data_IF_333402866848
#
_entry.id   IF_333402866848
#
_cell.length_a   1.000
_cell.length_b   1.000
_cell.length_c   1.000
_cell.angle_alpha   90.00
_cell.angle_beta   90.00
_cell.angle_gamma   90.00
#
_symmetry.space_group_name_H-M   'P 1'
#
loop_
_entity.id
_entity.type
_entity.pdbx_description
1 polymer ?
#
# COMPACT_ATOMS: atom_id res chain seq x y z
N UNK A 1 17.18 -6.52 8.96
CA UNK A 1 16.96 -5.25 7.62
C UNK A 1 16.55 -4.18 8.07
N UNK A 2 17.59 -2.81 7.73
CA UNK A 2 17.24 -1.80 8.10
C UNK A 2 15.96 -1.08 7.91
N UNK A 3 14.92 -0.83 9.13
CA UNK A 3 13.50 -0.13 8.58
C UNK A 3 13.83 1.04 8.20
N UNK A 4 14.80 2.28 8.77
CA UNK A 4 14.49 3.13 8.01
C UNK A 4 15.31 3.42 6.43
N UNK A 5 15.97 2.20 5.74
CA UNK A 5 16.41 2.18 4.30
C UNK A 5 15.33 1.84 3.75
N UNK A 6 14.08 0.71 4.39
CA UNK A 6 13.13 0.78 3.98
C UNK A 6 12.32 1.98 3.18
N UNK A 7 11.83 2.38 4.80
CA UNK A 7 10.55 3.97 4.95
C UNK A 7 11.67 4.57 3.33
N UNK A 8 12.58 5.36 3.49
CA UNK A 8 13.59 6.06 2.65
C UNK A 8 13.26 5.61 1.15
N UNK A 9 12.85 4.67 0.99
CA UNK A 9 12.97 3.87 -0.24
C UNK A 9 11.61 3.93 -0.83
N UNK A 10 10.73 3.99 0.22
CA UNK A 10 9.46 4.16 -0.21
C UNK A 10 8.98 5.47 -0.16
N UNK A 11 9.58 6.46 0.61
CA UNK A 11 9.43 7.98 0.77
C UNK A 11 9.53 8.80 -0.70
N UNK A 12 10.65 7.95 -1.75
CA UNK A 12 11.06 8.07 -3.05
C UNK A 12 9.41 8.01 -3.89
N UNK A 13 8.58 7.41 -3.76
CA UNK A 13 7.73 6.87 -4.63
C UNK A 13 6.77 8.07 -4.79
N UNK A 14 5.84 8.19 -5.66
CA UNK A 14 4.55 9.23 -5.93
C UNK A 14 3.71 8.57 -4.89
N UNK A 15 2.77 9.50 -4.59
CA UNK A 15 1.17 9.53 -4.28
C UNK A 15 0.64 8.14 -5.18
N UNK A 16 1.00 8.05 -6.86
CA UNK A 16 0.31 7.49 -7.18
C UNK A 16 0.75 6.02 -7.34
N UNK A 17 1.97 5.81 -7.20
CA UNK A 17 2.76 4.66 -7.03
C UNK A 17 2.46 4.12 -5.93
N UNK A 18 2.16 4.84 -4.47
CA UNK A 18 1.97 4.46 -3.11
C UNK A 18 0.34 4.04 -3.34
N UNK A 19 0.03 4.80 -3.98
CA UNK A 19 -2.01 4.30 -4.51
C UNK A 19 -1.91 2.97 -5.45
N UNK A 20 -1.53 2.63 -6.51
CA UNK A 20 -1.71 1.47 -6.89
C UNK A 20 -0.67 0.39 -6.05
N UNK A 21 0.12 0.28 -5.12
CA UNK A 21 0.54 -0.68 -4.84
C UNK A 21 -0.35 -0.94 -3.27
N UNK A 22 -0.87 0.05 -2.78
CA UNK A 22 -2.19 -0.31 -1.69
C UNK A 22 -3.51 -0.72 -2.33
N UNK A 23 -3.49 -0.27 -3.24
CA UNK A 23 -4.59 -1.51 -4.83
C UNK A 23 -4.44 -2.24 -4.64
N UNK A 24 -3.41 -2.46 -5.48
CA UNK A 24 -3.46 -4.16 -5.83
C UNK A 24 -2.87 -5.32 -4.66
N UNK A 25 -2.85 -4.66 -3.54
CA UNK A 25 -2.38 -6.07 -2.56
C UNK A 25 -3.68 -5.63 -1.31
N UNK A 26 -4.26 -4.65 -1.83
CA UNK A 26 -5.82 -4.57 -0.67
C UNK A 26 -6.87 -5.07 -1.49
N UNK A 27 -7.06 -4.71 -2.79
CA UNK A 27 -8.16 -4.84 -3.76
C UNK A 27 -7.58 -6.26 -4.67
N UNK A 28 -6.74 -6.21 -5.24
CA UNK A 28 -6.41 -7.08 -6.02
C UNK A 28 -6.22 -8.39 -5.30
N UNK A 29 -5.35 -8.33 -4.32
CA UNK A 29 -4.95 -9.28 -3.33
C UNK A 29 -3.33 -10.01 -4.24
N UNK A 30 -2.29 -8.76 -4.64
CA UNK A 30 -0.62 -9.39 -5.31
C UNK A 30 0.15 -9.26 -3.81
N UNK A 31 0.64 -10.07 -4.40
CA UNK A 31 2.03 -10.40 -3.30
C UNK A 31 2.35 -8.87 -3.63
N UNK A 32 3.92 -8.50 -2.18
CA UNK A 32 4.45 -7.56 -2.01
C UNK A 32 5.43 -7.46 -3.38
N UNK A 33 5.80 -9.09 -3.57
CA UNK A 33 6.51 -8.93 -4.86
C UNK A 33 6.09 -9.36 -6.12
N UNK A 34 4.77 -10.02 -6.15
CA UNK A 34 4.47 -9.21 -7.62
C UNK A 34 4.04 -8.06 -8.20
N UNK A 35 3.54 -7.32 -7.09
CA UNK A 35 3.59 -5.77 -7.07
C UNK A 35 4.46 -5.12 -7.31
N UNK A 36 5.99 -5.33 -6.87
CA UNK A 36 7.15 -4.69 -7.49
C UNK A 36 7.61 -5.02 -8.85
N UNK A 37 7.07 -6.65 -9.18
CA UNK A 37 7.89 -6.87 -10.30
C UNK A 37 6.61 -5.51 -11.18
N UNK A 38 5.07 -5.85 -11.31
CA UNK A 38 4.81 -5.41 -12.37
C UNK A 38 4.09 -4.15 -12.33
N UNK A 39 4.95 -3.32 -10.96
CA UNK A 39 4.28 -2.03 -11.06
C UNK A 39 5.62 -0.90 -10.55
N UNK A 40 7.06 -1.04 -9.96
CA UNK A 40 7.78 -0.78 -10.27
C UNK A 40 9.17 -0.97 -10.70
N UNK A 41 9.19 -2.19 -11.74
CA UNK A 41 10.27 -2.66 -12.61
C UNK A 41 11.11 -3.35 -11.87
N UNK A 42 10.93 -3.74 -10.62
CA UNK A 42 12.50 -4.55 -9.77
C UNK A 42 11.99 -5.76 -9.98
N UNK A 43 12.57 -6.05 -10.79
CA UNK A 43 12.36 -7.45 -10.72
C UNK A 43 13.26 -8.02 -9.92
N UNK A 44 13.28 -9.67 -9.72
CA UNK A 44 14.00 -10.19 -8.88
C UNK A 44 14.26 -9.80 -7.45
N UNK A 45 13.83 -8.73 -6.88
CA UNK A 45 13.03 -8.39 -5.40
C UNK A 45 12.21 -9.29 -4.46
N UNK A 46 12.84 -8.54 -3.15
CA UNK A 46 11.75 -9.89 -2.08
C UNK A 46 10.68 -9.10 -1.48
N UNK A 47 10.34 -7.97 -2.87
CA UNK A 47 8.73 -7.30 -2.05
C UNK A 47 9.06 -6.12 -0.91
N UNK A 48 10.40 -5.43 -0.87
CA UNK A 48 10.75 -4.68 0.52
C UNK A 48 9.85 -3.46 0.14
N UNK A 49 10.25 -2.93 -0.99
CA UNK A 49 9.73 -1.46 -1.17
C UNK A 49 8.42 -1.57 -0.96
N UNK A 50 7.56 -2.57 -1.51
CA UNK A 50 6.40 -2.06 -1.30
C UNK A 50 5.86 -2.91 0.04
N UNK A 51 6.68 -3.71 0.72
CA UNK A 51 6.36 -3.79 2.42
C UNK A 51 6.51 -2.18 3.15
N UNK A 52 7.45 -1.34 2.46
CA UNK A 52 7.89 -0.32 3.35
C UNK A 52 6.34 0.78 2.85
N UNK A 53 5.82 0.67 1.86
CA UNK A 53 4.74 1.14 1.99
C UNK A 53 3.62 0.83 2.61
N UNK A 54 3.27 -0.58 2.50
CA UNK A 54 2.05 -1.53 3.02
C UNK A 54 2.14 -0.81 5.22
N UNK A 55 3.34 -0.81 5.69
CA UNK A 55 4.01 -0.45 6.37
C UNK A 55 3.63 1.24 6.79
N UNK A 56 4.01 1.84 5.75
CA UNK A 56 3.61 3.57 5.88
C UNK A 56 2.59 3.35 5.60
N UNK A 57 1.29 2.76 5.29
CA UNK A 57 0.03 2.97 5.31
C UNK A 57 -0.70 1.86 6.86
N UNK A 58 0.01 1.11 7.31
CA UNK A 58 -0.49 0.27 8.70
C UNK A 58 -1.58 -0.38 8.60
N UNK A 59 -0.88 -0.93 7.06
CA UNK A 59 -1.54 -1.93 6.29
C UNK A 59 -1.36 -3.23 6.79
N UNK A 60 -2.18 -3.88 7.63
CA UNK A 60 -1.75 -5.69 7.88
C UNK A 60 -1.54 -6.41 6.70
N UNK A 61 -1.46 -7.95 7.25
CA UNK A 61 -1.01 -8.72 5.76
C UNK A 61 -2.59 -9.37 5.48
N UNK A 62 -3.92 -9.13 6.94
CA UNK A 62 -5.00 -9.92 6.78
C UNK A 62 -5.99 -9.28 5.46
N UNK A 63 -5.61 -7.58 5.46
CA UNK A 63 -6.27 -7.21 4.18
C UNK A 63 -5.79 -7.40 2.86
N UNK A 64 -4.87 -8.22 2.46
CA UNK A 64 -4.59 -8.60 1.29
C UNK A 64 -6.39 -8.97 0.65
N UNK A 65 -6.31 -8.83 -0.44
CA UNK A 65 -7.52 -9.12 -1.36
C UNK A 65 -9.09 -8.89 0.01
N UNK A 66 -9.14 -8.33 0.36
CA UNK A 66 -9.81 -8.15 1.55
C UNK A 66 -11.68 -6.90 0.93
N UNK A 67 -10.80 -6.11 0.30
CA UNK A 67 -11.68 -4.93 -0.45
C UNK A 67 -11.83 -4.92 -1.54
N UNK A 68 -13.33 -5.86 -2.45
CA UNK A 68 -12.79 -5.72 -3.34
C UNK A 68 -13.79 -4.89 -4.69
N UNK A 69 -14.60 -4.17 -3.51
CA UNK A 69 -15.36 -3.39 -4.12
C UNK A 69 -15.09 -1.91 -4.33
N UNK A 70 -13.87 -1.72 -3.55
CA UNK A 70 -13.09 0.35 -3.21
C UNK A 70 -12.61 0.35 -4.46
N UNK A 71 -12.40 1.89 -5.03
CA UNK A 71 -12.07 2.00 -6.72
C UNK A 71 -10.49 2.13 -6.09
N UNK A 72 -9.79 2.13 -7.02
CA UNK A 72 -8.79 3.07 -7.37
C UNK A 72 -8.74 4.69 -6.94
N UNK A 73 -10.07 5.53 -7.06
CA UNK A 73 -9.94 6.50 -7.12
C UNK A 73 -10.11 7.19 -5.51
N UNK A 74 -10.45 6.23 -4.82
CA UNK A 74 -11.06 6.35 -3.21
C UNK A 74 -9.56 5.94 -2.86
N UNK A 75 -8.73 5.06 -2.96
CA UNK A 75 -7.12 4.85 -2.37
C UNK A 75 -6.38 5.89 -2.61
N UNK A 76 -6.54 6.55 -4.12
CA UNK A 76 -5.54 7.36 -4.16
C UNK A 76 -5.92 8.92 -3.16
N UNK A 77 -7.35 9.07 -3.20
CA UNK A 77 -7.40 10.22 -2.47
C UNK A 77 -7.39 9.66 -0.64
N UNK A 78 -7.46 8.30 -0.16
CA UNK A 78 -7.00 8.20 1.18
C UNK A 78 -5.19 8.36 0.97
N UNK A 79 -4.34 8.01 0.36
CA UNK A 79 -3.25 8.39 0.23
C UNK A 79 -3.03 9.87 -0.22
N UNK A 80 -3.62 10.67 -0.88
CA UNK A 80 -3.71 11.89 -0.93
C UNK A 80 -3.52 13.19 0.14
N UNK A 81 -4.89 12.42 0.65
CA UNK A 81 -5.31 13.26 1.70
C UNK A 81 -5.00 13.26 3.23
N UNK A 82 -4.21 12.34 3.18
CA UNK A 82 -3.54 12.02 4.86
C UNK A 82 -2.43 12.46 4.91
N UNK A 83 -2.19 12.95 5.97
CA UNK A 83 -1.37 12.83 7.31
C UNK A 83 -2.18 11.36 8.19
N UNK A 84 -1.46 10.57 8.31
CA UNK A 84 -0.88 9.28 8.95
C UNK A 84 -2.23 8.92 9.26
N UNK A 85 -2.56 9.69 10.45
CA UNK A 85 -3.52 9.53 11.59
C UNK A 85 -5.28 9.16 10.71
N UNK A 86 -5.33 9.72 9.67
CA UNK A 86 -6.24 9.55 8.98
C UNK A 86 -6.88 8.56 8.01
N UNK A 87 -5.76 7.89 7.54
CA UNK A 87 -5.88 6.73 7.09
C UNK A 87 -6.95 5.56 7.82
N UNK A 88 -6.05 5.35 8.98
CA UNK A 88 -6.43 4.20 9.83
C UNK A 88 -7.82 4.62 10.28
N UNK A 89 -8.04 5.54 10.80
CA UNK A 89 -9.92 6.01 10.67
C UNK A 89 -10.41 5.38 9.75
N UNK A 90 -10.34 5.84 8.67
CA UNK A 90 -11.20 5.59 7.33
C UNK A 90 -11.27 4.05 7.25
N UNK A 91 -10.22 3.73 7.51
CA UNK A 91 -10.44 1.79 7.32
C UNK A 91 -10.60 1.24 7.92
N UNK A 92 -10.71 1.84 9.26
CA UNK A 92 -11.28 0.89 10.80
C UNK A 92 -12.77 1.47 10.78
N UNK A 93 -13.14 2.39 10.20
CA UNK A 93 -14.66 2.67 9.52
C UNK A 93 -15.36 1.72 8.97
N UNK A 94 -14.65 1.54 7.97
CA UNK A 94 -14.84 0.37 7.00
C UNK A 94 -15.10 -1.15 7.35
N UNK A 95 -14.59 -1.30 8.06
CA UNK A 95 -14.63 -2.73 8.97
C UNK A 95 -16.10 -2.91 9.95
N UNK A 96 -17.00 -1.71 10.36
CA UNK A 96 -18.24 -1.28 10.98
C UNK A 96 -19.05 -1.39 9.90
N UNK A 97 -19.60 -2.11 8.81
CA UNK A 97 -20.40 -2.10 7.71
C UNK A 97 -20.41 -3.52 7.69
#
# INVERSE_FOLDING_TARGET
MDIEKVRASAEKLTSNERAIIIFEYVVNGLSTREIEEKHLGMEGRKGWTVWGVLQSYEIKKDFKGKYTNITFAAIKTIVESSNWEDVCKNLMELDDI
#
